data_IF_010967869448
#
_entry.id   IF_010967869448
#
_cell.length_a   1.000
_cell.length_b   1.000
_cell.length_c   1.000
_cell.angle_alpha   90.00
_cell.angle_beta   90.00
_cell.angle_gamma   90.00
#
_symmetry.space_group_name_H-M   'P 1'
#
loop_
_entity.id
_entity.type
_entity.pdbx_description
1 polymer ?
#
# COMPACT_ATOMS: atom_id res chain seq x y z
N UNK A 1 2.55 -4.40 -16.11
CA UNK A 1 1.21 -4.29 -15.39
C UNK A 1 1.23 -5.00 -14.65
N UNK A 2 1.69 -5.13 -13.17
CA UNK A 2 1.22 -5.84 -12.12
C UNK A 2 -0.47 -5.41 -11.28
N UNK A 3 -1.51 -6.25 -11.35
CA UNK A 3 -3.12 -5.95 -11.11
C UNK A 3 -3.37 -6.92 -10.45
N UNK A 4 -4.74 -6.63 -9.22
CA UNK A 4 -5.01 -8.13 -8.46
C UNK A 4 -6.63 -7.89 -9.55
N UNK A 5 -6.87 -9.34 -9.83
CA UNK A 5 -8.29 -9.54 -9.94
C UNK A 5 -9.29 -9.97 -9.24
N UNK A 6 -10.10 -9.64 -9.21
CA UNK A 6 -11.19 -10.39 -8.39
C UNK A 6 -11.13 -10.16 -6.61
N UNK A 7 -10.58 -8.72 -6.65
CA UNK A 7 -10.73 -8.14 -5.38
C UNK A 7 -11.71 -7.41 -4.95
N UNK A 8 -11.85 -7.71 -3.73
CA UNK A 8 -12.74 -6.65 -2.77
C UNK A 8 -11.95 -5.34 -2.26
N UNK A 9 -11.98 -4.08 -2.36
CA UNK A 9 -11.24 -2.63 -2.51
C UNK A 9 -12.29 -1.95 -1.18
N UNK A 10 -11.18 -1.92 -0.12
CA UNK A 10 -12.04 -0.69 0.99
C UNK A 10 -11.83 0.43 0.47
N UNK A 11 -13.20 1.52 -0.23
CA UNK A 11 -13.37 2.60 -0.91
C UNK A 11 -12.93 3.83 -0.01
N UNK A 12 -12.77 4.07 0.92
CA UNK A 12 -11.91 4.70 1.59
C UNK A 12 -10.85 4.86 2.07
N UNK A 13 -9.79 5.80 2.00
CA UNK A 13 -8.73 5.80 1.86
C UNK A 13 -8.00 5.66 2.97
N UNK A 14 -7.16 5.29 3.40
CA UNK A 14 -6.02 5.31 4.29
C UNK A 14 -5.18 6.51 3.83
N UNK A 15 -5.30 7.79 4.31
CA UNK A 15 -4.29 9.18 4.01
C UNK A 15 -3.36 9.13 5.62
N UNK A 16 -1.91 9.03 5.38
CA UNK A 16 -0.92 9.71 6.25
C UNK A 16 -0.01 10.46 5.85
N UNK A 17 0.89 11.09 6.67
CA UNK A 17 1.75 12.19 6.60
C UNK A 17 1.47 13.51 5.45
N UNK A 18 0.20 13.83 5.90
CA UNK A 18 -0.38 15.28 5.42
C UNK A 18 -0.47 15.05 3.54
N UNK A 19 -0.87 13.44 3.41
CA UNK A 19 -0.98 13.08 2.09
C UNK A 19 -0.24 12.57 1.21
N UNK A 20 0.92 12.33 2.15
CA UNK A 20 2.30 11.99 0.97
C UNK A 20 2.43 10.39 1.42
N UNK A 21 1.39 9.63 1.50
CA UNK A 21 1.40 8.58 1.81
C UNK A 21 -0.46 7.98 1.47
N UNK A 22 -0.53 7.42 0.64
CA UNK A 22 -2.08 6.91 0.57
C UNK A 22 -2.07 6.12 -0.36
N UNK A 23 -3.18 5.03 0.59
CA UNK A 23 -3.63 3.77 0.36
C UNK A 23 -4.62 3.42 0.46
N UNK A 24 -5.30 1.99 -0.22
CA UNK A 24 -6.22 1.36 0.10
C UNK A 24 -5.97 -0.24 0.28
N UNK A 25 -6.92 -0.68 1.37
CA UNK A 25 -6.64 -1.94 1.58
C UNK A 25 -7.62 -2.54 0.65
N UNK A 26 -6.97 -4.34 0.38
CA UNK A 26 -7.74 -5.01 -0.28
C UNK A 26 -7.18 -6.28 -0.06
N UNK A 27 -8.60 -7.14 0.19
CA UNK A 27 -9.01 -8.54 0.26
C UNK A 27 -8.86 -8.99 -0.92
N UNK A 28 -8.18 -10.40 -1.19
CA UNK A 28 -8.05 -11.02 -2.07
C UNK A 28 -9.18 -12.78 -2.26
N UNK A 29 -9.33 -12.86 -2.86
CA UNK A 29 -10.04 -13.84 -3.19
C UNK A 29 -9.85 -15.03 -1.88
N UNK A 30 -8.72 -15.15 -1.71
CA UNK A 30 -7.98 -16.48 -0.36
C UNK A 30 -8.47 -15.67 1.16
N UNK A 31 -8.83 -14.62 1.14
CA UNK A 31 -8.86 -13.65 2.57
C UNK A 31 -8.02 -12.90 2.97
N UNK A 32 -6.83 -13.27 2.45
CA UNK A 32 -5.33 -12.28 2.75
C UNK A 32 -5.61 -10.92 2.56
N UNK A 33 -5.50 -10.02 3.40
CA UNK A 33 -5.49 -8.56 3.12
C UNK A 33 -4.37 -8.06 2.75
N UNK A 34 -4.00 -6.97 1.58
CA UNK A 34 -2.78 -6.17 1.07
C UNK A 34 -3.11 -4.72 1.13
N UNK A 35 -2.53 -4.02 1.00
CA UNK A 35 -2.48 -2.92 0.68
C UNK A 35 -2.06 -2.28 -0.46
N UNK A 36 -2.35 -1.41 -1.91
CA UNK A 36 -2.16 -0.70 -2.44
C UNK A 36 -2.40 0.51 -2.93
N UNK A 37 -0.58 1.40 -2.90
CA UNK A 37 -0.85 3.04 -2.61
C UNK A 37 0.31 3.52 -3.18
N UNK A 38 0.51 4.84 -3.20
CA UNK A 38 1.25 5.38 -3.39
C UNK A 38 1.66 6.38 -2.69
N UNK A 39 3.20 6.65 -2.60
CA UNK A 39 4.13 7.19 -2.19
C UNK A 39 4.60 8.75 -2.67
N UNK A 40 4.47 9.83 -2.20
CA UNK A 40 4.92 10.91 -2.76
C UNK A 40 6.72 11.10 -2.55
N UNK A 41 7.61 12.00 -3.27
CA UNK A 41 8.84 12.09 -2.41
C UNK A 41 8.88 12.95 -1.34
N UNK A 42 9.25 12.42 -0.73
CA UNK A 42 9.55 12.18 0.98
C UNK A 42 10.28 11.34 1.75
N UNK A 43 10.72 11.77 2.75
CA UNK A 43 11.53 10.57 3.88
C UNK A 43 10.34 10.34 4.71
N UNK A 44 10.03 9.52 4.90
CA UNK A 44 9.19 8.92 6.03
C UNK A 44 9.37 7.52 6.59
N UNK A 45 9.05 7.83 8.26
CA UNK A 45 9.24 6.26 9.17
C UNK A 45 7.86 5.79 9.13
N UNK A 46 7.75 4.52 8.71
CA UNK A 46 6.69 3.60 9.11
C UNK A 46 7.43 2.23 9.88
N UNK A 47 6.28 1.96 11.12
CA UNK A 47 6.33 0.99 11.95
C UNK A 47 5.09 -0.38 11.20
N UNK A 48 5.82 -1.22 11.87
CA UNK A 48 5.51 -2.73 11.80
C UNK A 48 5.27 -2.93 13.00
N UNK A 49 3.45 -3.96 12.91
CA UNK A 49 3.32 -4.76 14.22
C UNK A 49 4.23 -5.91 13.65
N UNK A 50 3.77 -6.36 12.83
CA UNK A 50 4.36 -8.28 12.27
C UNK A 50 5.30 -7.92 11.17
N UNK A 51 5.93 -8.78 10.36
CA UNK A 51 6.92 -8.88 9.77
C UNK A 51 5.84 -8.36 8.57
N UNK A 52 6.14 -7.18 6.94
CA UNK A 52 5.73 -6.73 5.58
C UNK A 52 6.67 -7.24 4.89
N UNK A 53 6.54 -7.15 3.83
CA UNK A 53 7.19 -7.52 2.53
C UNK A 53 6.11 -6.03 1.41
N UNK A 54 7.26 -5.04 1.47
CA UNK A 54 6.63 -3.91 0.31
C UNK A 54 7.11 -4.31 -1.05
N UNK A 55 6.37 -4.34 -1.49
CA UNK A 55 6.98 -5.05 -3.20
C UNK A 55 6.95 -3.29 -4.02
N UNK A 56 7.66 -2.91 -4.30
CA UNK A 56 8.04 -1.49 -5.02
C UNK A 56 7.29 -1.68 -6.49
N UNK A 57 6.28 -1.36 -7.11
CA UNK A 57 5.60 -1.61 -8.24
C UNK A 57 5.76 -0.83 -9.14
N UNK A 58 6.10 0.64 -8.72
CA UNK A 58 6.77 1.81 -9.92
C UNK A 58 7.97 2.98 -9.54
N UNK A 59 8.43 3.38 -9.42
CA UNK A 59 9.39 4.49 -9.44
C UNK A 59 10.57 3.95 -8.55
N UNK A 60 11.11 4.58 -7.95
CA UNK A 60 11.98 4.15 -7.01
C UNK A 60 12.55 4.99 -5.44
N UNK A 61 12.71 3.94 -4.38
CA UNK A 61 12.85 4.86 -3.27
C UNK A 61 14.32 3.83 -2.84
N UNK A 62 14.87 4.58 -1.89
CA UNK A 62 15.61 4.13 -1.19
C UNK A 62 15.35 3.50 0.49
N UNK A 63 15.18 2.38 0.80
CA UNK A 63 14.73 1.99 2.44
C UNK A 63 16.03 1.64 3.25
#
# INVERSE_FOLDING_TARGET
MSQFDNVSVVSKANVYFDGKCVSHSITLADGVKKSVGVIMPSTLTFNTGAPEIMESVAGTCRV
#
